data_IF_141625330003
#
_entry.id   IF_141625330003
#
_cell.length_a   1.000
_cell.length_b   1.000
_cell.length_c   1.000
_cell.angle_alpha   90.00
_cell.angle_beta   90.00
_cell.angle_gamma   90.00
#
_symmetry.space_group_name_H-M   'P 1'
#
loop_
_entity.id
_entity.type
_entity.pdbx_description
1 polymer ?
#
# COMPACT_ATOMS: atom_id res chain seq x y z
N UNK A 1 2.08 -14.43 24.43
CA UNK A 1 0.40 -14.91 24.02
C UNK A 1 0.93 -14.25 21.94
N UNK A 2 0.06 -14.84 21.79
CA UNK A 2 -0.21 -14.79 20.69
C UNK A 2 -1.09 -14.04 20.16
N UNK A 3 -1.14 -13.02 19.14
CA UNK A 3 -1.84 -11.62 19.17
C UNK A 3 -3.39 -12.25 18.17
N UNK A 4 -4.17 -11.61 19.00
CA UNK A 4 -6.04 -12.13 17.82
C UNK A 4 -5.73 -11.62 16.78
N UNK A 5 -6.12 -13.08 16.21
CA UNK A 5 -6.31 -12.62 14.55
C UNK A 5 -7.80 -11.76 14.42
N UNK A 6 -7.23 -10.38 13.32
CA UNK A 6 -8.27 -9.42 12.98
C UNK A 6 -8.35 -9.54 11.61
N UNK A 7 -9.10 -8.85 11.17
CA UNK A 7 -9.14 -7.77 9.72
C UNK A 7 -8.77 -6.60 9.81
N UNK A 8 -8.40 -6.02 8.92
CA UNK A 8 -7.95 -4.41 8.93
C UNK A 8 -8.36 -4.41 7.14
N UNK A 9 -8.74 -2.37 7.39
CA UNK A 9 -9.10 -1.99 6.18
C UNK A 9 -8.34 -0.85 5.91
N UNK A 10 -7.81 -0.67 4.61
CA UNK A 10 -7.20 0.32 4.34
C UNK A 10 -8.12 0.99 3.21
N UNK A 11 -8.52 2.45 3.54
CA UNK A 11 -9.74 3.48 2.60
C UNK A 11 -8.38 3.66 1.65
N UNK A 12 -8.42 4.06 0.37
CA UNK A 12 -7.05 4.96 -0.01
C UNK A 12 -8.32 5.90 -0.67
N UNK A 13 -7.18 7.03 -0.87
CA UNK A 13 -7.97 8.43 -1.47
C UNK A 13 -8.61 8.72 -2.66
N UNK A 14 -8.61 7.49 -3.61
CA UNK A 14 -9.68 7.08 -4.38
C UNK A 14 -11.06 6.34 -4.44
N UNK A 15 -10.91 6.03 -2.98
CA UNK A 15 -12.07 4.99 -2.53
C UNK A 15 -11.76 3.84 -3.09
N UNK A 16 -10.55 3.41 -3.33
CA UNK A 16 -10.34 2.40 -3.32
C UNK A 16 -10.23 1.41 -1.69
N UNK A 17 -10.85 0.47 -1.85
CA UNK A 17 -10.81 -0.61 0.06
C UNK A 17 -10.69 -1.59 -0.13
N UNK A 18 -9.21 -2.11 0.70
CA UNK A 18 -8.71 -2.92 0.53
C UNK A 18 -8.91 -3.84 1.93
N UNK A 19 -9.71 -5.01 2.32
CA UNK A 19 -9.59 -5.84 3.45
C UNK A 19 -8.81 -6.94 3.26
N UNK A 20 -7.91 -6.82 4.32
CA UNK A 20 -6.70 -7.36 5.04
C UNK A 20 -6.72 -8.49 5.95
N UNK A 21 -6.87 -10.11 6.16
CA UNK A 21 -6.97 -10.78 6.74
C UNK A 21 -8.09 -11.48 7.17
N UNK A 22 -8.17 -12.59 7.69
CA UNK A 22 -7.72 -12.37 8.95
C UNK A 22 -6.22 -12.73 9.53
N UNK A 23 -5.48 -11.41 10.17
CA UNK A 23 -4.06 -11.71 10.41
C UNK A 23 -3.71 -11.29 12.00
N UNK A 24 -2.58 -12.16 12.70
CA UNK A 24 -2.54 -11.77 13.82
C UNK A 24 -1.15 -10.58 13.77
N UNK A 25 -0.48 -10.22 12.73
CA UNK A 25 0.62 -9.67 12.13
C UNK A 25 0.25 -8.18 12.67
N UNK A 26 1.07 -7.42 13.26
CA UNK A 26 0.77 -6.25 13.55
C UNK A 26 1.00 -4.63 12.29
N UNK A 27 0.41 -5.30 11.40
CA UNK A 27 0.49 -4.18 10.21
C UNK A 27 -0.19 -3.11 10.68
N UNK A 28 0.17 -2.15 10.23
CA UNK A 28 -0.30 -0.51 10.44
C UNK A 28 -0.65 0.28 9.48
N UNK A 29 0.15 -0.05 8.51
CA UNK A 29 -0.18 0.50 7.30
C UNK A 29 -0.17 0.02 5.67
N UNK A 30 -1.03 0.16 5.01
CA UNK A 30 -1.04 0.20 3.70
C UNK A 30 -0.31 0.63 3.15
N UNK A 31 0.29 0.76 1.72
CA UNK A 31 0.89 1.49 0.90
C UNK A 31 0.62 0.90 -0.34
N UNK A 32 0.44 1.86 -1.64
CA UNK A 32 0.68 1.62 -2.83
C UNK A 32 1.55 2.63 -4.13
N UNK A 33 2.23 2.33 -4.69
CA UNK A 33 2.65 2.87 -6.11
C UNK A 33 1.55 2.69 -7.38
N UNK A 34 0.75 3.95 -7.64
CA UNK A 34 0.26 3.57 -9.15
C UNK A 34 0.91 4.32 -10.06
N UNK A 35 1.33 3.89 -10.86
CA UNK A 35 2.13 3.92 -12.03
C UNK A 35 1.62 4.04 -13.27
N UNK A 36 1.44 4.97 -14.04
CA UNK A 36 0.92 5.04 -15.72
C UNK A 36 2.32 4.79 -16.60
N UNK A 37 2.00 4.08 -17.15
CA UNK A 37 3.17 3.32 -18.76
C UNK A 37 2.90 4.11 -19.83
N UNK A 38 3.62 4.50 -21.04
CA UNK A 38 4.01 5.07 -22.33
C UNK A 38 2.42 4.62 -22.74
N UNK A 39 2.42 3.16 -22.78
CA UNK A 39 1.17 2.82 -23.32
C UNK A 39 -0.26 2.75 -22.73
N UNK A 40 -0.03 3.81 -21.96
CA UNK A 40 -1.53 4.16 -20.86
C UNK A 40 -2.19 3.07 -19.59
N UNK A 41 -1.50 2.01 -19.86
CA UNK A 41 -1.56 1.15 -19.08
C UNK A 41 -1.14 1.90 -17.41
N UNK A 42 -2.07 1.15 -16.55
CA UNK A 42 -1.54 1.46 -15.20
C UNK A 42 -1.01 0.08 -14.53
N UNK A 43 0.22 0.42 -13.87
CA UNK A 43 0.72 -0.84 -12.96
C UNK A 43 0.59 -0.30 -11.59
N UNK A 44 0.25 -0.88 -10.48
CA UNK A 44 0.11 -0.93 -9.28
C UNK A 44 0.85 -1.52 -8.28
N UNK A 45 1.86 -1.30 -7.59
CA UNK A 45 2.72 -1.87 -6.28
C UNK A 45 1.92 -1.48 -5.52
N UNK A 46 1.90 -2.49 -4.12
CA UNK A 46 1.70 -2.22 -3.20
C UNK A 46 1.95 -3.51 -1.65
N UNK A 47 1.70 -2.61 -0.52
CA UNK A 47 1.70 -3.83 0.59
C UNK A 47 1.86 -3.24 2.02
N UNK A 48 2.79 -4.14 3.18
CA UNK A 48 1.55 -3.56 4.32
C UNK A 48 2.91 -3.37 5.36
N UNK A 49 3.05 -2.60 6.07
CA UNK A 49 4.13 -2.20 6.92
C UNK A 49 3.78 -2.25 8.17
N UNK A 50 4.91 -2.45 9.45
CA UNK A 50 4.15 -2.44 10.47
C UNK A 50 4.67 -1.39 11.43
N UNK A 51 5.04 0.04 10.81
CA UNK A 51 5.16 0.88 11.18
C UNK A 51 5.10 2.52 9.85
N UNK A 52 4.84 3.40 10.38
CA UNK A 52 4.52 5.00 9.11
C UNK A 52 6.24 4.57 8.85
N UNK A 53 7.47 4.51 9.57
CA UNK A 53 8.65 4.91 8.99
C UNK A 53 8.99 4.38 8.12
N UNK A 54 8.75 2.83 8.29
CA UNK A 54 8.58 1.91 6.88
C UNK A 54 7.93 2.27 5.63
N UNK A 55 6.52 2.35 6.26
CA UNK A 55 5.47 2.70 4.83
C UNK A 55 6.55 4.06 3.79
N UNK A 56 6.23 5.22 4.78
CA UNK A 56 7.48 6.53 4.20
C UNK A 56 8.33 5.73 3.62
N UNK A 57 9.24 4.88 4.02
CA UNK A 57 10.51 4.63 3.28
C UNK A 57 10.32 3.58 1.94
N UNK A 58 9.14 3.46 1.78
CA UNK A 58 8.39 2.70 0.69
C UNK A 58 8.79 3.73 -0.90
N UNK A 59 8.60 5.02 -0.52
CA UNK A 59 8.16 6.15 -1.28
C UNK A 59 9.89 6.37 -2.09
N UNK A 60 10.86 5.60 -1.43
CA UNK A 60 12.09 5.50 -2.44
C UNK A 60 11.75 4.34 -3.66
N UNK A 61 11.08 3.53 -3.41
CA UNK A 61 11.09 2.72 -4.52
C UNK A 61 10.07 2.96 -6.12
N UNK A 62 9.78 4.42 -5.96
CA UNK A 62 9.07 4.59 -6.79
C UNK A 62 9.84 5.31 -8.14
N UNK A 63 10.93 6.23 -8.09
CA UNK A 63 12.20 6.44 -8.73
C UNK A 63 12.50 5.52 -9.62
N UNK A 64 13.22 4.25 -8.98
CA UNK A 64 13.98 3.29 -9.36
C UNK A 64 12.74 2.43 -10.44
N UNK A 65 11.82 2.40 -9.94
CA UNK A 65 10.36 1.65 -10.82
C UNK A 65 10.36 2.46 -12.13
N UNK A 66 10.01 4.03 -12.16
CA UNK A 66 9.78 4.73 -12.97
C UNK A 66 11.48 4.40 -14.10
N UNK A 67 12.02 4.67 -13.44
CA UNK A 67 13.56 4.13 -14.20
C UNK A 67 13.75 2.94 -15.15
N UNK A 68 12.99 2.03 -14.76
CA UNK A 68 13.26 0.49 -14.80
C UNK A 68 11.99 0.13 -15.92
N UNK A 69 11.07 0.86 -15.49
CA UNK A 69 9.62 0.09 -16.06
C UNK A 69 9.46 1.21 -17.18
N UNK A 70 9.89 2.27 -17.43
CA UNK A 70 8.88 3.23 -18.49
C UNK A 70 7.94 4.21 -17.97
N UNK A 71 7.54 4.49 -17.22
CA UNK A 71 6.54 4.87 -16.35
C UNK A 71 6.93 6.48 -16.46
N UNK A 72 5.19 6.87 -17.00
CA UNK A 72 5.21 8.39 -17.16
C UNK A 72 5.01 9.35 -16.28
N UNK A 73 4.49 8.37 -15.31
CA UNK A 73 3.98 8.90 -13.71
C UNK A 73 4.07 8.48 -13.01
N UNK A 74 3.94 8.39 -11.95
CA UNK A 74 3.06 7.78 -10.60
C UNK A 74 2.74 8.41 -8.90
N UNK A 75 2.15 7.85 -8.61
CA UNK A 75 1.95 8.27 -7.11
C UNK A 75 2.33 7.37 -6.11
N UNK A 76 2.67 7.95 -4.91
CA UNK A 76 3.01 6.93 -3.95
C UNK A 76 2.24 7.51 -2.93
N UNK A 77 1.15 6.17 -2.43
CA UNK A 77 0.46 7.00 -1.34
C UNK A 77 0.27 5.57 -0.30
N UNK A 78 -0.10 6.16 1.21
CA UNK A 78 -0.12 5.45 2.56
C UNK A 78 -1.05 5.78 2.88
N UNK A 79 -1.97 5.03 3.51
CA UNK A 79 -2.74 4.97 4.64
C UNK A 79 -2.68 4.18 6.04
N UNK A 80 -3.27 4.71 6.82
CA UNK A 80 -2.92 3.46 8.26
C UNK A 80 -4.41 2.56 7.66
N UNK A 81 -3.66 1.46 8.99
CA UNK A 81 -5.07 -0.25 8.40
C UNK A 81 -6.07 0.64 10.18
N UNK A 82 -7.06 0.33 9.68
CA UNK A 82 -8.11 0.69 10.89
C UNK A 82 -8.71 -1.10 11.09
N UNK A 83 -9.37 -1.48 12.07
CA UNK A 83 -9.63 -2.95 12.55
C UNK A 83 -11.27 -2.76 11.99
N UNK A 84 -11.14 -4.03 11.28
CA UNK A 84 -12.53 -3.61 11.05
C UNK A 84 -13.84 -4.26 11.41
N UNK A 85 -14.87 -3.33 11.44
CA UNK A 85 -16.26 -3.48 12.32
C UNK A 85 -16.26 -5.48 11.81
N UNK A 86 -16.32 -6.39 11.79
CA UNK A 86 -17.31 -7.51 11.63
C UNK A 86 -18.75 -7.44 12.40
#
# INVERSE_FOLDING_TARGET
MARRKRYLTATMPDGYVKKIGPTADPFTHYWRIVAVLENGKTEVFWGHTRSLAEAKKKRAAAPDGARMRGWTSYQFEMVELVESAD
#
